data_IF_978393170834
#
_entry.id   IF_978393170834
#
_cell.length_a   1.000
_cell.length_b   1.000
_cell.length_c   1.000
_cell.angle_alpha   90.00
_cell.angle_beta   90.00
_cell.angle_gamma   90.00
#
_symmetry.space_group_name_H-M   'P 1'
#
loop_
_entity.id
_entity.type
_entity.pdbx_description
1 polymer ?
#
# COMPACT_ATOMS: atom_id res chain seq x y z
N UNK A 1 -8.00 4.34 -15.86
CA UNK A 1 -6.18 4.80 -15.95
C UNK A 1 -5.53 4.40 -14.44
N UNK A 2 -5.44 3.16 -14.67
CA UNK A 2 -4.47 2.72 -12.95
C UNK A 2 -3.58 3.44 -12.87
N UNK A 3 -3.39 4.63 -11.83
CA UNK A 3 -2.47 5.13 -11.16
C UNK A 3 -1.63 4.27 -10.09
N UNK A 4 -0.18 3.75 -10.63
CA UNK A 4 0.82 3.05 -9.20
C UNK A 4 1.26 4.71 -8.32
N UNK A 5 0.70 4.15 -7.23
CA UNK A 5 0.81 4.86 -5.87
C UNK A 5 2.29 4.93 -5.53
N UNK A 6 3.01 4.20 -5.30
CA UNK A 6 4.58 3.32 -4.94
C UNK A 6 5.41 2.66 -6.05
N UNK A 7 6.00 3.21 -6.90
CA UNK A 7 6.77 1.98 -7.59
C UNK A 7 8.22 2.26 -7.04
N UNK A 8 8.32 2.48 -6.04
CA UNK A 8 9.63 2.39 -5.36
C UNK A 8 10.60 1.76 -3.98
N UNK A 9 9.16 0.67 -3.44
CA UNK A 9 9.23 0.20 -2.41
C UNK A 9 9.99 -1.05 -2.64
N UNK A 10 10.97 -1.43 -1.60
CA UNK A 10 11.38 -2.81 -1.87
C UNK A 10 10.52 -3.54 -0.45
N UNK A 11 9.88 -3.36 0.05
CA UNK A 11 9.21 -3.47 1.53
C UNK A 11 8.79 -2.34 2.14
N UNK A 12 8.12 -2.48 3.58
CA UNK A 12 7.98 -1.32 4.29
C UNK A 12 7.72 -2.13 5.56
N UNK A 13 9.01 -1.89 6.37
CA UNK A 13 9.13 -1.95 7.57
C UNK A 13 8.36 -0.67 8.64
N UNK A 14 8.46 -0.65 9.90
CA UNK A 14 8.25 0.60 10.67
C UNK A 14 9.04 2.33 10.72
N UNK A 15 10.48 2.12 10.20
CA UNK A 15 10.66 2.75 9.66
C UNK A 15 10.24 3.87 8.63
N UNK A 16 9.61 2.83 7.96
CA UNK A 16 9.23 3.52 6.67
C UNK A 16 7.88 3.96 6.57
N UNK A 17 7.05 3.19 7.50
CA UNK A 17 5.85 3.11 7.51
C UNK A 17 4.58 4.42 7.98
N UNK A 18 5.77 5.24 8.29
CA UNK A 18 5.26 6.54 9.38
C UNK A 18 5.57 7.74 7.77
N UNK A 19 6.91 7.44 6.99
CA UNK A 19 6.86 8.34 5.44
C UNK A 19 5.23 7.82 4.79
N UNK A 20 5.47 6.06 4.65
CA UNK A 20 4.40 5.95 3.36
C UNK A 20 3.04 5.98 3.75
N UNK A 21 2.36 5.48 5.06
CA UNK A 21 1.24 6.27 5.74
C UNK A 21 0.25 7.16 4.90
N UNK A 22 1.01 8.43 5.18
CA UNK A 22 0.36 9.65 5.23
C UNK A 22 0.53 10.20 3.38
N UNK A 23 1.96 9.47 2.12
CA UNK A 23 1.70 9.67 0.75
C UNK A 23 1.07 8.78 0.40
N UNK A 24 0.22 7.51 0.55
CA UNK A 24 -1.16 6.81 0.51
C UNK A 24 -2.05 7.57 0.72
N UNK A 25 -2.22 7.97 1.95
CA UNK A 25 -3.68 8.79 2.30
C UNK A 25 -3.67 9.99 1.31
N UNK A 26 -2.49 10.85 0.89
CA UNK A 26 -2.95 11.86 0.01
C UNK A 26 -2.96 11.65 -1.20
N UNK A 27 -2.33 10.38 -1.58
CA UNK A 27 -2.13 9.78 -3.72
C UNK A 27 -3.62 9.33 -3.52
N UNK A 28 -4.21 8.61 -2.76
CA UNK A 28 -5.53 8.34 -3.19
C UNK A 28 -6.90 9.16 -2.95
N UNK A 29 -6.89 9.42 -4.38
CA UNK A 29 -8.08 10.54 -4.86
C UNK A 29 -9.35 9.75 -5.05
N UNK A 30 -10.19 10.21 -4.91
CA UNK A 30 -11.89 9.90 -4.92
C UNK A 30 -12.16 9.56 -5.76
N UNK A 31 -12.54 8.13 -6.25
CA UNK A 31 -13.38 7.54 -7.22
C UNK A 31 -12.19 7.19 -8.31
N UNK A 32 -10.68 7.80 -7.76
CA UNK A 32 -9.62 6.82 -8.55
C UNK A 32 -9.66 5.19 -8.62
N UNK A 33 -8.71 4.72 -9.48
CA UNK A 33 -8.17 3.19 -9.31
C UNK A 33 -6.43 2.81 -9.44
N UNK A 34 -6.52 2.27 -7.96
CA UNK A 34 -5.17 2.13 -7.66
C UNK A 34 -4.48 1.45 -7.80
N UNK A 35 -3.08 0.75 -7.52
CA UNK A 35 -2.58 -0.47 -7.70
C UNK A 35 -1.11 -0.23 -6.32
N UNK A 36 -0.92 -1.36 -5.64
CA UNK A 36 0.52 -1.22 -5.08
C UNK A 36 1.06 -2.96 -5.24
N UNK A 37 2.04 -2.74 -6.01
CA UNK A 37 2.79 -4.41 -6.06
C UNK A 37 3.26 -4.18 -5.14
N UNK A 38 3.44 -5.22 -4.47
CA UNK A 38 4.42 -6.05 -3.30
C UNK A 38 5.19 -7.05 -3.76
N UNK A 39 4.93 -7.67 -4.88
CA UNK A 39 5.84 -8.39 -5.70
C UNK A 39 6.89 -9.12 -5.15
N UNK A 40 7.53 -7.78 -5.35
CA UNK A 40 9.12 -8.34 -5.39
C UNK A 40 9.74 -7.35 -3.05
N UNK A 41 8.77 -7.58 -2.87
CA UNK A 41 8.96 -7.29 -1.50
C UNK A 41 9.28 -8.39 -0.90
N UNK A 42 10.51 -8.11 -0.16
CA UNK A 42 11.25 -9.17 0.83
C UNK A 42 11.33 -8.97 2.00
N UNK A 43 10.83 -8.40 2.68
CA UNK A 43 10.11 -7.77 3.78
C UNK A 43 9.03 -6.60 4.27
N UNK A 44 8.12 -7.19 5.16
CA UNK A 44 6.88 -6.19 5.37
C UNK A 44 6.67 -6.95 6.94
N UNK A 45 7.15 -5.75 8.03
CA UNK A 45 6.48 -5.90 9.31
C UNK A 45 4.88 -5.75 9.79
N UNK A 46 4.74 -5.95 10.84
CA UNK A 46 3.12 -5.54 11.11
C UNK A 46 2.85 -4.14 10.89
N UNK A 47 3.64 -3.05 10.76
CA UNK A 47 3.08 -1.93 10.68
C UNK A 47 3.13 -1.67 9.12
N UNK A 48 4.03 -2.13 8.59
CA UNK A 48 3.93 -2.43 6.65
C UNK A 48 2.40 -2.74 6.78
N UNK A 49 1.81 -3.84 7.07
CA UNK A 49 0.70 -4.64 7.09
C UNK A 49 -0.52 -3.74 7.41
N UNK A 50 -0.45 -3.18 8.40
CA UNK A 50 -1.45 -1.91 9.33
C UNK A 50 -1.47 -0.38 8.49
N UNK A 51 -0.23 -0.70 7.81
CA UNK A 51 -0.17 0.80 7.10
C UNK A 51 -0.86 0.54 5.39
N UNK A 52 -0.72 -0.64 4.64
CA UNK A 52 -1.48 -1.29 3.61
C UNK A 52 -3.14 -1.61 3.96
N UNK A 53 -3.38 -1.87 4.94
CA UNK A 53 -4.64 -1.78 5.51
C UNK A 53 -5.32 -0.73 5.84
N UNK A 54 -4.57 0.24 6.02
CA UNK A 54 -5.20 1.59 6.25
C UNK A 54 -5.27 3.02 4.87
N UNK A 55 -4.83 2.10 4.37
CA UNK A 55 -5.03 2.86 2.86
C UNK A 55 -5.85 2.40 2.03
N UNK A 56 -6.27 0.92 2.15
CA UNK A 56 -7.29 0.01 1.73
C UNK A 56 -8.57 1.03 2.39
N UNK A 57 -8.34 1.02 3.57
CA UNK A 57 -10.04 2.17 4.12
C UNK A 57 -9.81 3.51 3.91
N UNK A 58 -8.99 4.10 3.50
CA UNK A 58 -9.26 5.26 3.09
C UNK A 58 -9.33 5.05 1.44
N UNK A 59 -9.32 4.08 0.53
CA UNK A 59 -9.57 4.05 -0.97
C UNK A 59 -10.99 3.98 -0.61
N UNK A 60 -11.48 2.94 0.26
CA UNK A 60 -13.26 2.45 0.22
C UNK A 60 -13.54 3.71 1.08
N UNK A 61 -13.46 4.58 1.62
CA UNK A 61 -14.02 6.05 2.58
C UNK A 61 -14.23 6.59 1.21
N UNK A 62 -13.03 7.23 0.41
CA UNK A 62 -13.24 7.99 -0.55
C UNK A 62 -14.19 7.48 -1.97
N UNK A 63 -14.36 6.04 -1.60
CA UNK A 63 -15.10 5.23 -3.22
C UNK A 63 -13.91 4.78 -4.39
N UNK A 64 -12.93 5.23 -3.82
CA UNK A 64 -11.13 4.47 -4.91
C UNK A 64 -11.51 3.21 -4.53
N UNK A 65 -11.30 2.47 -5.68
CA UNK A 65 -10.67 1.22 -5.29
C UNK A 65 -9.01 1.06 -5.57
N UNK A 66 -8.89 -0.09 -4.56
CA UNK A 66 -7.03 -0.16 -4.25
C UNK A 66 -7.17 -1.80 -4.24
N UNK A 67 -5.95 -2.12 -5.29
CA UNK A 67 -5.69 -3.56 -5.41
C UNK A 67 -3.93 -3.91 -4.57
N UNK A 68 -3.99 -4.56 -4.50
CA UNK A 68 -2.65 -4.73 -3.44
C UNK A 68 -1.93 -6.20 -4.22
N UNK A 69 -1.18 -5.98 -4.79
CA UNK A 69 -0.86 -7.89 -4.98
C UNK A 69 0.61 -8.12 -4.28
N UNK A 70 -0.21 -9.62 -3.67
CA UNK A 70 1.03 -9.86 -2.61
C UNK A 70 2.19 -10.67 -3.43
N UNK A 71 3.17 -10.83 -2.59
CA UNK A 71 4.36 -11.98 -3.06
C UNK A 71 3.30 -13.02 -2.90
N UNK A 72 4.36 -14.35 -3.65
CA UNK A 72 3.69 -15.93 -3.47
C UNK A 72 3.88 -16.46 -1.98
N UNK A 73 4.72 -16.02 -1.66
CA UNK A 73 5.22 -16.71 0.10
C UNK A 73 4.25 -15.76 0.95
N UNK A 74 3.32 -14.50 0.56
CA UNK A 74 2.72 -13.99 1.92
C UNK A 74 4.45 -12.69 2.26
N UNK A 75 3.46 -11.89 3.09
CA UNK A 75 4.38 -10.82 3.39
C UNK A 75 5.20 -10.77 5.02
N UNK A 76 4.30 -11.90 5.81
CA UNK A 76 4.95 -11.98 7.12
C UNK A 76 5.94 -13.31 6.82
N UNK A 77 7.75 -12.58 6.81
CA UNK A 77 8.34 -14.09 6.96
C UNK A 77 8.40 -13.86 9.01
#
# INVERSE_FOLDING_TARGET
MSSELIGDLSGVDLARADEIAPRLSVGIAAGGDYHIDTSDWTHCDLTGIATLLSALSTARQRGAVLAVTMPSGGLVS
#
